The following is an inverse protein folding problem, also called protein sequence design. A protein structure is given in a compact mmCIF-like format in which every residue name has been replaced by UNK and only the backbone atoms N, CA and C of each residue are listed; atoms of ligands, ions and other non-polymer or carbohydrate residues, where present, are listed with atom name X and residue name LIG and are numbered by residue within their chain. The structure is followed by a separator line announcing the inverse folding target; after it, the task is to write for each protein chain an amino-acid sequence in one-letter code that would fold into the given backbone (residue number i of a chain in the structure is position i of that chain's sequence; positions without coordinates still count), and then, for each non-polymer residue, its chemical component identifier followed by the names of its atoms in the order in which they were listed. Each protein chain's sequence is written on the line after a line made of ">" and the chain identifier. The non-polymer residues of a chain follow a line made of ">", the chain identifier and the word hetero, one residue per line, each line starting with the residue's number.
data_IF_726239418298
#
_entry.id   IF_726239418298
#
_cell.length_a   1.000
_cell.length_b   1.000
_cell.length_c   1.000
_cell.angle_alpha   90.00
_cell.angle_beta   90.00
_cell.angle_gamma   90.00
#
_symmetry.space_group_name_H-M   'P 1'
#
loop_
_entity.id
_entity.type
_entity.pdbx_description
1 polymer ?
#
# COMPACT_ATOMS: atom_id res chain seq x y z
N UNK A 1 41.09 -12.17 -44.70
CA UNK A 1 39.79 -11.18 -44.92
C UNK A 1 38.59 -12.14 -44.13
N UNK A 2 38.63 -13.40 -44.16
CA UNK A 2 38.04 -13.67 -43.53
C UNK A 2 37.49 -14.23 -42.22
N UNK A 3 38.81 -13.92 -40.56
CA UNK A 3 38.61 -13.45 -39.73
C UNK A 3 38.48 -12.14 -38.86
N UNK A 4 38.27 -11.44 -39.65
CA UNK A 4 37.37 -9.82 -39.39
C UNK A 4 36.17 -10.03 -39.52
N UNK A 5 35.44 -11.13 -40.41
CA UNK A 5 33.72 -10.74 -40.60
C UNK A 5 33.30 -11.29 -39.55
N UNK A 6 33.93 -12.27 -38.84
CA UNK A 6 33.41 -13.14 -38.00
C UNK A 6 33.68 -12.54 -36.96
N UNK A 7 34.59 -12.04 -36.04
CA UNK A 7 34.49 -11.09 -35.07
C UNK A 7 33.35 -9.73 -34.79
N UNK A 8 32.94 -9.36 -36.40
CA UNK A 8 32.04 -8.16 -36.27
C UNK A 8 30.85 -8.80 -35.96
N UNK A 9 30.52 -10.19 -36.36
CA UNK A 9 29.24 -10.50 -36.24
C UNK A 9 28.95 -11.11 -34.21
N UNK A 10 30.04 -11.79 -33.76
CA UNK A 10 29.71 -11.86 -32.42
C UNK A 10 29.95 -11.01 -31.66
N UNK A 11 29.76 -9.58 -32.02
CA UNK A 11 29.94 -8.50 -31.53
C UNK A 11 28.69 -7.68 -31.37
N UNK A 12 27.72 -7.84 -32.46
CA UNK A 12 26.39 -7.74 -32.97
C UNK A 12 25.58 -8.25 -32.07
N UNK A 13 25.96 -9.68 -31.34
CA UNK A 13 24.92 -10.62 -30.91
C UNK A 13 25.19 -10.04 -28.87
N UNK A 14 26.24 -9.65 -28.42
CA UNK A 14 26.21 -9.08 -27.30
C UNK A 14 25.73 -7.93 -26.76
N UNK A 15 25.20 -7.03 -27.76
CA UNK A 15 24.03 -5.74 -27.66
C UNK A 15 22.84 -5.53 -27.62
N UNK A 16 22.30 -7.00 -28.49
CA UNK A 16 21.09 -6.95 -28.35
C UNK A 16 20.11 -7.44 -27.42
N UNK A 17 20.38 -7.11 -26.19
CA UNK A 17 19.30 -7.03 -24.81
C UNK A 17 18.28 -6.12 -25.37
N UNK A 18 17.66 -6.52 -25.89
CA UNK A 18 16.52 -5.80 -26.76
C UNK A 18 15.57 -5.00 -25.28
N UNK A 19 15.94 -3.76 -25.22
CA UNK A 19 15.03 -2.98 -23.96
C UNK A 19 13.69 -3.31 -24.26
N UNK A 20 12.69 -4.18 -24.25
CA UNK A 20 11.88 -4.82 -24.67
C UNK A 20 11.13 -3.68 -23.71
N UNK A 21 10.62 -2.16 -23.71
CA UNK A 21 9.94 -1.55 -22.70
C UNK A 21 8.86 -2.08 -22.49
N UNK A 22 8.47 -2.29 -20.91
CA UNK A 22 7.20 -3.10 -20.44
C UNK A 22 6.23 -2.24 -20.50
N UNK A 23 6.15 -1.26 -21.11
CA UNK A 23 5.12 0.00 -21.09
C UNK A 23 4.57 0.39 -19.82
N UNK A 24 3.89 1.49 -20.07
CA UNK A 24 2.83 1.98 -19.01
C UNK A 24 1.94 1.30 -18.62
N UNK A 25 1.90 1.20 -16.92
CA UNK A 25 0.65 0.39 -16.32
C UNK A 25 -0.50 1.19 -16.84
N UNK A 26 -1.11 0.30 -16.90
CA UNK A 26 -2.88 1.05 -17.60
C UNK A 26 -3.44 1.87 -16.64
N UNK A 27 -4.38 2.91 -16.17
CA UNK A 27 -5.63 2.56 -14.87
C UNK A 27 -6.51 1.69 -15.33
N UNK A 28 -6.68 0.84 -13.91
CA UNK A 28 -7.70 -0.18 -13.89
C UNK A 28 -8.78 0.39 -13.00
N UNK A 29 -8.96 1.28 -12.24
CA UNK A 29 -10.19 2.17 -11.62
C UNK A 29 -10.46 3.40 -12.03
N UNK A 30 -11.02 3.75 -13.10
CA UNK A 30 -11.51 5.16 -13.58
C UNK A 30 -12.62 5.77 -13.11
N UNK A 31 -12.98 4.84 -12.07
CA UNK A 31 -14.50 5.22 -11.81
C UNK A 31 -14.17 5.50 -9.90
N UNK A 32 -13.87 4.88 -9.07
CA UNK A 32 -13.59 5.24 -7.51
C UNK A 32 -11.95 6.06 -7.84
N UNK A 33 -11.52 6.13 -8.58
CA UNK A 33 -9.93 7.29 -8.27
C UNK A 33 -10.29 8.61 -9.32
N UNK A 34 -9.63 9.93 -8.69
CA UNK A 34 -9.32 11.12 -9.31
C UNK A 34 -8.16 10.41 -10.74
N UNK A 35 -8.22 10.69 -12.44
CA UNK A 35 -7.06 10.57 -13.20
C UNK A 35 -7.05 12.54 -13.69
N UNK A 36 -8.01 13.12 -13.36
CA UNK A 36 -7.23 14.69 -13.75
C UNK A 36 -7.02 15.18 -12.82
N UNK A 37 -6.17 15.80 -13.70
CA UNK A 37 -5.47 16.96 -12.58
C UNK A 37 -5.99 18.23 -11.91
N UNK A 38 -6.89 19.13 -12.28
CA UNK A 38 -7.50 20.24 -12.25
C UNK A 38 -8.52 19.21 -11.38
N UNK A 39 -9.16 18.11 -11.68
CA UNK A 39 -10.69 17.53 -10.93
C UNK A 39 -10.02 17.51 -9.30
N UNK A 40 -8.58 16.66 -9.68
CA UNK A 40 -7.92 16.58 -7.83
C UNK A 40 -7.77 17.50 -7.21
N UNK A 41 -7.05 18.65 -8.23
CA UNK A 41 -6.85 20.28 -7.27
C UNK A 41 -8.16 20.58 -6.43
N UNK A 42 -9.11 20.54 -7.35
CA UNK A 42 -10.49 20.92 -6.74
C UNK A 42 -11.10 20.23 -5.94
N UNK A 43 -11.05 19.06 -5.95
CA UNK A 43 -11.12 17.56 -4.68
C UNK A 43 -10.43 17.86 -3.26
N UNK A 44 -9.03 18.20 -4.06
CA UNK A 44 -8.12 18.44 -2.37
C UNK A 44 -8.56 19.44 -1.99
N UNK A 45 -8.64 20.90 -2.59
CA UNK A 45 -9.47 21.82 -1.65
C UNK A 45 -10.62 21.86 -1.17
N UNK A 46 -12.01 20.68 -1.19
CA UNK A 46 -12.93 20.67 -1.14
C UNK A 46 -12.62 20.48 0.06
N UNK A 47 -11.84 18.80 0.42
CA UNK A 47 -11.26 18.15 1.35
C UNK A 47 -10.32 18.88 2.37
N UNK A 48 -9.71 20.50 2.55
CA UNK A 48 -8.82 20.85 2.71
C UNK A 48 -9.89 21.63 3.50
N UNK A 49 -11.34 22.35 3.06
CA UNK A 49 -12.00 23.11 3.70
C UNK A 49 -13.11 22.29 4.29
N UNK A 50 -13.02 20.98 4.19
CA UNK A 50 -14.57 20.22 4.81
C UNK A 50 -13.86 19.32 5.68
N UNK A 51 -12.55 19.12 6.02
CA UNK A 51 -12.12 17.89 7.25
C UNK A 51 -11.89 18.61 8.42
N UNK A 52 -11.61 17.88 9.47
CA UNK A 52 -11.33 18.93 10.67
C UNK A 52 -9.82 19.33 10.52
N UNK A 53 -9.79 20.02 11.15
CA UNK A 53 -8.25 20.96 11.05
C UNK A 53 -7.57 20.27 12.23
N UNK A 54 -7.35 18.86 12.02
CA UNK A 54 -5.96 17.81 12.96
C UNK A 54 -4.73 18.10 12.00
N UNK A 55 -3.65 19.12 13.05
CA UNK A 55 -2.40 19.00 12.73
C UNK A 55 -1.89 17.93 13.47
N UNK A 56 -1.32 16.86 12.68
CA UNK A 56 -0.34 15.93 12.78
C UNK A 56 1.40 16.68 12.16
N UNK A 57 2.19 16.23 13.24
CA UNK A 57 3.42 16.64 13.06
C UNK A 57 4.11 15.92 11.62
N UNK A 58 4.97 16.60 10.85
CA UNK A 58 5.25 15.91 9.68
C UNK A 58 6.73 15.40 9.65
N UNK A 59 7.73 15.78 11.17
CA UNK A 59 9.18 15.26 11.62
C UNK A 59 9.02 13.68 11.87
N UNK A 60 10.06 13.29 11.83
CA UNK A 60 10.04 11.92 12.42
C UNK A 60 9.07 10.87 11.20
N UNK A 61 8.27 11.44 10.57
CA UNK A 61 7.15 10.54 10.24
C UNK A 61 7.43 9.62 8.95
N UNK A 62 7.66 8.43 8.98
CA UNK A 62 8.70 7.51 8.10
C UNK A 62 7.78 6.05 7.40
N UNK A 63 6.60 6.54 7.41
CA UNK A 63 5.77 5.27 7.11
C UNK A 63 4.49 5.36 7.16
N UNK A 64 3.35 4.72 6.94
CA UNK A 64 2.05 4.65 6.92
C UNK A 64 1.37 3.55 6.32
N UNK A 65 -0.06 3.52 7.31
CA UNK A 65 -1.01 3.18 6.85
C UNK A 65 -1.84 3.69 5.62
N UNK A 66 -2.57 3.28 4.73
CA UNK A 66 -3.57 3.74 4.29
C UNK A 66 -4.51 3.17 3.40
N UNK A 67 -5.68 4.02 3.99
CA UNK A 67 -7.11 3.27 2.76
C UNK A 67 -6.73 3.25 1.24
N UNK A 68 -7.31 2.55 0.38
CA UNK A 68 -7.55 2.09 -0.68
C UNK A 68 -8.48 2.16 -1.00
N UNK A 69 -9.53 2.59 -1.17
CA UNK A 69 -11.15 2.51 -1.24
C UNK A 69 -11.61 4.00 -1.90
N UNK A 70 -12.65 3.75 -2.52
CA UNK A 70 -13.32 5.37 -3.54
C UNK A 70 -13.27 6.57 -2.70
N UNK A 71 -12.56 7.43 -3.89
CA UNK A 71 -12.27 8.77 -3.17
C UNK A 71 -13.34 9.42 -2.44
N UNK A 72 -14.75 9.10 -3.39
CA UNK A 72 -15.88 9.96 -2.33
C UNK A 72 -16.56 9.50 -0.87
N UNK A 73 -16.08 8.15 -0.78
CA UNK A 73 -15.92 7.44 0.87
C UNK A 73 -15.20 8.32 1.07
N UNK A 74 -13.80 7.87 1.08
CA UNK A 74 -12.47 7.77 1.89
C UNK A 74 -11.93 8.97 1.42
N UNK A 75 -12.17 9.86 0.69
CA UNK A 75 -11.32 11.46 0.79
C UNK A 75 -11.30 12.05 2.54
N UNK A 76 -12.03 11.81 3.10
CA UNK A 76 -11.22 12.37 4.13
C UNK A 76 -10.74 11.62 5.02
N UNK A 77 -10.63 10.51 5.01
CA UNK A 77 -9.58 9.70 5.25
C UNK A 77 -8.08 9.68 4.95
N UNK A 78 -7.79 9.80 3.55
CA UNK A 78 -6.58 9.93 2.79
C UNK A 78 -6.12 11.22 3.49
N UNK A 79 -6.81 12.31 3.06
CA UNK A 79 -6.31 14.07 2.62
C UNK A 79 -5.22 13.82 4.31
N UNK A 80 -6.27 13.89 5.18
CA UNK A 80 -5.20 13.73 6.24
C UNK A 80 -3.95 13.70 6.59
N UNK A 81 -3.48 11.86 5.64
CA UNK A 81 -2.25 11.77 5.88
C UNK A 81 -1.10 11.78 4.87
N UNK A 82 -1.83 12.33 3.26
CA UNK A 82 -0.97 12.30 2.15
C UNK A 82 -0.42 13.80 2.37
N UNK A 83 -0.92 15.04 2.62
CA UNK A 83 -0.55 16.32 3.17
C UNK A 83 0.62 16.57 3.73
N UNK A 84 0.97 15.35 4.30
CA UNK A 84 2.21 15.26 5.43
C UNK A 84 3.19 13.96 4.36
N UNK A 85 3.16 13.64 3.42
CA UNK A 85 3.81 12.63 2.93
C UNK A 85 4.26 13.53 1.42
N UNK A 86 5.94 13.79 1.43
CA UNK A 86 6.76 14.96 0.45
C UNK A 86 7.65 14.25 0.02
N UNK A 87 8.48 12.59 0.37
CA UNK A 87 9.62 11.70 -0.04
C UNK A 87 9.23 11.73 -1.93
N UNK A 88 10.73 11.72 -2.25
CA UNK A 88 11.16 11.28 -3.16
C UNK A 88 10.90 9.94 -4.30
N UNK A 89 10.94 9.13 -2.75
CA UNK A 89 10.31 7.77 -3.14
C UNK A 89 9.37 7.05 -2.35
N UNK A 90 8.49 5.89 -3.00
CA UNK A 90 7.42 5.66 -1.81
C UNK A 90 7.28 3.96 -2.50
N UNK A 91 8.10 3.12 -1.33
CA UNK A 91 7.71 1.82 -1.48
C UNK A 91 6.58 1.83 -0.86
N UNK A 92 5.63 1.05 -1.57
CA UNK A 92 3.97 0.96 -1.57
C UNK A 92 3.67 -0.76 -1.04
N UNK A 93 3.16 -1.04 -0.07
CA UNK A 93 2.99 -2.48 0.29
C UNK A 93 1.73 -2.73 -0.05
N UNK A 94 0.74 -3.16 -1.38
CA UNK A 94 -0.47 -3.88 -1.51
C UNK A 94 -0.87 -4.89 -1.19
N UNK A 95 -2.42 -4.93 -1.69
CA UNK A 95 -2.87 -6.49 -1.70
C UNK A 95 -2.79 -7.24 -2.72
N UNK A 96 -3.29 -8.50 -2.18
CA UNK A 96 -3.55 -9.53 -3.51
C UNK A 96 -5.30 -10.14 -3.63
N UNK A 97 -6.08 -8.99 -4.14
CA UNK A 97 -7.20 -8.76 -3.92
C UNK A 97 -7.77 -10.33 -4.60
N UNK A 98 -9.41 -10.61 -4.18
CA UNK A 98 -9.93 -12.13 -5.01
C UNK A 98 -9.79 -11.57 -6.74
N UNK A 99 -9.84 -10.41 -7.21
CA UNK A 99 -9.55 -10.68 -8.72
C UNK A 99 -8.30 -11.22 -9.37
N UNK A 100 -6.84 -10.96 -7.97
CA UNK A 100 -5.82 -11.12 -8.60
C UNK A 100 -5.55 -13.07 -8.68
N UNK A 101 -6.09 -13.32 -7.58
CA UNK A 101 -6.63 -14.83 -8.14
C UNK A 101 -7.26 -15.48 -8.17
N UNK A 102 -8.38 -15.13 -8.92
CA UNK A 102 -9.60 -15.46 -9.50
C UNK A 102 -9.10 -15.05 -11.49
N UNK A 103 -8.41 -14.36 -12.35
CA UNK A 103 -7.44 -13.97 -13.04
C UNK A 103 -6.51 -14.28 -13.17
N UNK A 104 -5.48 -14.19 -12.48
CA UNK A 104 -4.32 -14.08 -12.63
C UNK A 104 -3.52 -15.91 -11.80
N UNK A 105 -3.51 -15.65 -10.84
CA UNK A 105 -3.15 -17.00 -9.82
C UNK A 105 -3.31 -16.58 -8.07
N UNK A 106 -3.36 -17.86 -7.62
CA UNK A 106 -3.62 -18.09 -6.31
C UNK A 106 -2.18 -18.06 -5.28
N UNK A 107 -1.05 -16.36 -6.00
CA UNK A 107 -0.02 -16.83 -5.19
C UNK A 107 0.12 -16.71 -3.79
N UNK A 108 0.53 -17.74 -3.32
CA UNK A 108 1.13 -17.31 -2.07
C UNK A 108 2.46 -17.13 -1.45
N UNK A 109 3.10 -17.27 -0.38
CA UNK A 109 4.39 -17.34 0.14
C UNK A 109 5.40 -16.34 -0.70
N UNK A 110 4.70 -15.49 -1.16
CA UNK A 110 5.56 -14.65 -2.68
C UNK A 110 5.46 -12.99 -2.44
N UNK A 111 6.44 -12.63 -2.59
CA UNK A 111 5.90 -10.99 -2.72
C UNK A 111 5.43 -11.43 -4.87
N UNK A 112 5.05 -10.44 -5.09
CA UNK A 112 4.68 -9.87 -6.66
C UNK A 112 5.17 -8.26 -7.10
N UNK A 113 6.15 -8.45 -7.51
CA UNK A 113 6.92 -7.23 -8.18
C UNK A 113 5.78 -7.15 -9.77
N UNK A 114 6.52 -6.29 -10.70
CA UNK A 114 5.96 -6.00 -11.78
C UNK A 114 6.94 -5.42 -12.72
N UNK A 115 7.37 -4.99 -14.17
CA UNK A 115 8.42 -4.91 -15.12
C UNK A 115 7.79 -3.53 -15.82
N UNK A 116 6.75 -2.71 -15.71
CA UNK A 116 6.14 -1.39 -16.08
C UNK A 116 7.12 -0.54 -16.16
N UNK A 117 7.63 0.63 -16.91
CA UNK A 117 8.46 0.90 -17.01
C UNK A 117 8.12 2.26 -16.30
N UNK A 118 6.58 2.72 -16.24
CA UNK A 118 5.86 3.77 -15.34
C UNK A 118 4.66 3.19 -15.03
N UNK A 119 4.07 3.90 -14.59
CA UNK A 119 2.32 3.67 -14.08
C UNK A 119 1.30 5.14 -14.78
N UNK A 120 0.24 4.68 -14.71
CA UNK A 120 -0.71 5.85 -15.08
C UNK A 120 -0.39 7.28 -14.00
N UNK A 121 -0.19 8.16 -14.01
CA UNK A 121 -0.67 9.48 -12.73
C UNK A 121 -1.37 10.33 -13.84
N UNK A 122 -2.00 11.71 -12.89
CA UNK A 122 -2.29 12.41 -13.11
C UNK A 122 -1.87 13.61 -14.20
N UNK A 123 -0.14 14.08 -13.62
CA UNK A 123 0.22 14.84 -14.02
C UNK A 123 0.85 14.08 -15.67
N UNK A 124 1.67 13.26 -15.41
CA UNK A 124 2.54 12.68 -16.42
C UNK A 124 2.72 11.31 -15.63
N UNK A 125 2.80 10.08 -16.23
CA UNK A 125 3.46 8.95 -15.95
C UNK A 125 4.20 8.75 -14.96
N UNK A 126 3.87 8.22 -13.70
CA UNK A 126 4.95 7.99 -12.06
C UNK A 126 5.73 7.01 -12.52
N UNK A 127 7.00 7.48 -11.93
CA UNK A 127 8.36 6.74 -12.47
C UNK A 127 8.74 5.55 -11.34
N UNK A 128 9.30 4.70 -11.90
CA UNK A 128 9.78 3.36 -11.34
C UNK A 128 10.86 3.86 -10.70
N UNK A 129 11.07 3.54 -9.14
CA UNK A 129 12.40 3.85 -8.20
C UNK A 129 13.56 2.25 -9.04
N UNK A 130 14.73 3.11 -8.99
CA UNK A 130 15.39 2.12 -9.42
C UNK A 130 15.87 1.16 -7.91
N UNK A 131 15.07 0.66 -7.33
CA UNK A 131 15.33 0.07 -5.50
C UNK A 131 14.77 -1.27 -6.03
N UNK A 132 13.03 -1.04 -7.11
CA UNK A 132 12.54 -2.15 -7.54
C UNK A 132 13.67 -3.34 -8.71
N UNK A 133 14.41 -2.41 -9.79
CA UNK A 133 15.62 -3.21 -10.29
C UNK A 133 16.51 -3.94 -8.67
N UNK A 134 17.00 -3.40 -7.98
CA UNK A 134 17.71 -3.83 -7.09
C UNK A 134 17.11 -4.82 -5.88
N UNK A 135 16.13 -4.76 -5.49
CA UNK A 135 15.44 -5.46 -5.39
C UNK A 135 15.33 -7.21 -5.85
N UNK A 136 14.91 -7.06 -7.12
CA UNK A 136 14.55 -8.32 -8.32
C UNK A 136 16.16 -8.73 -8.51
N UNK A 137 17.24 -8.13 -8.50
CA UNK A 137 18.61 -8.94 -8.27
C UNK A 137 19.27 -9.40 -7.22
N UNK A 138 18.83 -8.75 -5.54
CA UNK A 138 19.80 -9.20 -4.58
C UNK A 138 18.50 -10.36 -3.87
N UNK A 139 16.94 -10.10 -3.87
CA UNK A 139 15.98 -11.15 -3.16
C UNK A 139 16.39 -12.37 -4.25
N UNK A 140 16.34 -13.25 -2.91
CA UNK A 140 16.42 -14.75 -3.44
C UNK A 140 14.91 -14.58 -4.35
N UNK A 141 15.03 -15.37 -5.74
CA UNK A 141 14.53 -15.64 -6.58
C UNK A 141 13.25 -16.35 -5.84
N UNK A 142 13.52 -17.40 -4.82
CA UNK A 142 12.28 -17.84 -4.41
C UNK A 142 11.21 -17.18 -3.84
N UNK A 143 11.65 -15.96 -3.06
CA UNK A 143 10.71 -15.32 -2.40
C UNK A 143 9.39 -14.44 -3.38
N UNK A 144 9.98 -14.12 -4.50
CA UNK A 144 9.08 -13.15 -5.73
C UNK A 144 8.64 -13.85 -6.77
N UNK A 145 7.49 -13.31 -7.37
CA UNK A 145 7.59 -13.49 -8.81
C UNK A 145 7.54 -11.91 -9.38
N UNK A 146 7.25 -11.99 -10.57
CA UNK A 146 7.18 -10.91 -11.52
C UNK A 146 6.07 -11.07 -12.61
N UNK A 147 5.11 -10.25 -12.27
CA UNK A 147 3.37 -10.21 -12.52
C UNK A 147 2.94 -9.05 -13.25
N UNK A 148 3.20 -8.88 -14.48
CA UNK A 148 2.49 -7.02 -14.84
C UNK A 148 0.48 -7.60 -14.78
N UNK A 149 0.48 -8.62 -15.30
CA UNK A 149 -1.16 -9.15 -15.29
C UNK A 149 -1.60 -8.68 -13.67
N UNK A 150 -1.06 -9.47 -12.53
CA UNK A 150 -1.40 -9.10 -11.32
C UNK A 150 -1.55 -7.83 -11.14
N UNK A 151 -0.19 -6.65 -11.58
CA UNK A 151 -1.02 -5.43 -10.69
C UNK A 151 -1.16 -4.96 -11.99
N UNK A 152 -1.74 -4.96 -13.27
CA UNK A 152 -2.98 -4.59 -13.80
C UNK A 152 -4.23 -4.64 -12.98
N UNK A 153 -4.90 -5.53 -12.83
CA UNK A 153 -5.81 -6.19 -12.19
C UNK A 153 -6.14 -5.51 -11.07
N UNK A 154 -5.07 -5.06 -10.29
CA UNK A 154 -5.25 -5.03 -8.89
C UNK A 154 -5.22 -3.83 -9.10
N UNK A 155 -6.01 -2.95 -7.55
CA UNK A 155 -6.13 -1.32 -7.35
C UNK A 155 -5.46 -0.64 -5.93
N UNK A 156 -5.43 -1.71 -5.06
CA UNK A 156 -5.09 -0.96 -3.73
C UNK A 156 -3.52 -0.74 -3.38
N UNK A 157 -2.79 -0.41 -4.74
CA UNK A 157 -1.54 0.22 -4.62
C UNK A 157 -1.94 2.08 -5.47
N UNK A 158 -2.50 1.18 -6.84
CA UNK A 158 -3.13 2.33 -7.86
C UNK A 158 -4.10 3.40 -7.31
N UNK A 159 -4.78 3.11 -6.09
CA UNK A 159 -5.76 4.31 -5.21
C UNK A 159 -4.65 5.51 -4.70
N UNK A 160 -3.70 4.77 -4.22
CA UNK A 160 -2.41 5.81 -3.69
C UNK A 160 -1.90 7.02 -4.64
N UNK A 161 -2.04 6.61 -5.89
CA UNK A 161 -1.04 7.60 -6.96
C UNK A 161 -1.50 8.97 -7.23
N UNK A 162 -2.94 9.01 -7.41
CA UNK A 162 -3.10 10.15 -7.53
C UNK A 162 -2.97 11.38 -6.28
N UNK A 163 -3.07 10.67 -5.47
CA UNK A 163 -2.96 11.50 -3.78
C UNK A 163 -0.91 11.89 -3.74
N UNK A 164 -0.24 10.71 -3.84
CA UNK A 164 0.91 10.91 -3.85
C UNK A 164 1.62 11.89 -5.21
N UNK A 165 1.26 11.73 -6.27
CA UNK A 165 1.46 12.69 -6.96
C UNK A 165 1.09 13.96 -7.16
N UNK A 166 0.09 14.67 -6.42
CA UNK A 166 -0.67 15.53 -6.08
C UNK A 166 0.34 16.11 -5.22
N UNK A 167 0.77 15.84 -4.49
CA UNK A 167 1.50 16.60 -3.33
C UNK A 167 3.16 16.37 -3.88
N UNK A 168 3.69 15.32 -4.74
CA UNK A 168 4.99 15.38 -5.45
C UNK A 168 4.77 14.82 -6.91
N UNK A 169 4.99 16.11 -7.70
CA UNK A 169 4.80 15.37 -9.38
C UNK A 169 5.27 14.70 -9.55
N UNK A 170 7.03 14.53 -9.26
CA UNK A 170 7.90 13.83 -9.19
C UNK A 170 8.75 12.86 -8.80
N UNK A 171 7.23 11.92 -8.38
CA UNK A 171 7.62 11.13 -7.17
C UNK A 171 7.93 9.76 -7.85
N UNK A 172 8.91 8.82 -7.18
CA UNK A 172 8.63 7.34 -8.06
C UNK A 172 8.51 6.40 -6.93
N UNK A 173 8.24 5.41 -7.56
CA UNK A 173 7.58 4.49 -6.60
C UNK A 173 8.10 2.98 -6.92
N UNK A 174 8.07 2.13 -5.79
CA UNK A 174 8.45 1.16 -5.81
C UNK A 174 6.99 0.19 -5.44
N UNK A 175 6.25 -0.31 -6.22
CA UNK A 175 5.32 -1.23 -6.27
C UNK A 175 5.51 -2.48 -5.62
N UNK A 176 5.06 -3.19 -4.46
CA UNK A 176 5.55 -4.93 -4.38
C UNK A 176 3.92 -5.19 -3.99
N UNK A 177 2.99 -6.00 -4.17
CA UNK A 177 2.14 -6.71 -3.94
C UNK A 177 2.73 -7.87 -2.83
N UNK A 178 1.78 -7.73 -1.45
CA UNK A 178 2.08 -9.00 -0.70
C UNK A 178 1.06 -10.13 -0.85
N UNK A 179 1.39 -11.41 -1.26
CA UNK A 179 0.62 -12.33 -1.31
C UNK A 179 -0.21 -12.87 -0.07
N UNK A 180 -0.60 -13.72 0.55
CA UNK A 180 -1.02 -14.76 1.56
C UNK A 180 -0.02 -15.31 1.74
N UNK A 181 0.67 -15.47 3.32
CA UNK A 181 1.84 -15.93 3.58
C UNK A 181 1.94 -16.48 4.94
N UNK A 182 2.21 -16.95 5.87
CA UNK A 182 2.33 -17.06 7.01
C UNK A 182 3.39 -16.11 7.30
N UNK A 183 3.34 -16.16 9.18
CA UNK A 183 4.46 -15.23 9.80
C UNK A 183 5.94 -15.53 9.64
N UNK A 184 5.88 -17.27 9.36
CA UNK A 184 7.40 -17.11 9.44
C UNK A 184 7.82 -17.00 7.95
N UNK A 185 7.36 -17.08 6.59
CA UNK A 185 7.77 -16.56 6.06
C UNK A 185 7.86 -14.65 5.65
N UNK A 186 6.90 -14.41 6.33
CA UNK A 186 7.01 -12.44 6.48
C UNK A 186 8.36 -12.44 6.98
N UNK A 187 8.66 -12.89 8.11
CA UNK A 187 9.75 -12.97 8.59
C UNK A 187 11.12 -13.19 7.76
N UNK A 188 11.10 -13.66 7.53
CA UNK A 188 12.09 -14.43 6.50
C UNK A 188 12.51 -13.85 5.30
N UNK A 189 11.17 -13.48 4.14
CA UNK A 189 11.71 -11.81 3.27
C UNK A 189 11.82 -10.94 4.04
N UNK A 190 11.29 -10.41 5.07
CA UNK A 190 11.51 -9.18 5.41
C UNK A 190 13.03 -9.03 5.85
N UNK A 191 13.55 -9.80 6.60
CA UNK A 191 14.73 -10.17 6.66
C UNK A 191 15.97 -9.70 5.40
N UNK A 192 15.64 -9.92 4.22
CA UNK A 192 16.49 -10.09 3.13
C UNK A 192 16.07 -8.25 2.68
N UNK A 193 15.05 -8.61 2.59
CA UNK A 193 14.86 -7.14 2.20
C UNK A 193 14.34 -5.69 3.02
N UNK A 194 14.94 -5.54 4.18
CA UNK A 194 15.04 -4.69 4.47
C UNK A 194 16.44 -4.47 4.96
N UNK A 195 17.31 -5.48 4.93
CA UNK A 195 18.50 -5.43 4.17
C UNK A 195 18.91 -4.83 3.19
N UNK A 196 18.49 -4.83 1.78
CA UNK A 196 18.61 -4.46 0.65
C UNK A 196 18.38 -3.04 0.35
N UNK A 197 16.80 -2.64 1.35
CA UNK A 197 16.58 -1.35 1.66
C UNK A 197 17.14 -0.69 1.95
N UNK A 198 17.85 -0.90 3.28
CA UNK A 198 18.67 -0.08 3.64
C UNK A 198 20.62 0.33 3.17
N UNK A 199 20.52 -0.76 2.57
CA UNK A 199 22.18 -1.16 1.36
C UNK A 199 21.65 0.48 0.69
N UNK A 200 20.51 0.16 -0.43
CA UNK A 200 20.49 1.02 -1.42
C UNK A 200 20.22 2.74 -0.45
N UNK A 201 19.70 2.81 0.54
CA UNK A 201 19.50 4.37 1.14
C UNK A 201 20.73 4.51 1.75
N UNK A 202 21.71 3.54 2.35
CA UNK A 202 23.19 4.14 2.49
C UNK A 202 24.16 4.48 1.63
N UNK A 203 23.70 4.08 0.02
CA UNK A 203 24.76 3.52 -1.01
C UNK A 203 24.12 5.25 -1.60
N UNK A 204 23.03 5.56 -1.56
CA UNK A 204 22.58 6.83 -2.24
C UNK A 204 22.21 8.13 -1.41
N UNK A 205 22.61 7.18 0.03
CA UNK A 205 22.35 8.60 1.08
C UNK A 205 21.18 9.00 1.15
N UNK A 206 20.22 8.01 1.09
CA UNK A 206 18.82 8.56 1.16
C UNK A 206 18.35 8.46 2.56
N UNK A 207 17.68 9.42 3.44
CA UNK A 207 16.78 9.56 4.59
C UNK A 207 15.33 8.99 4.73
N UNK A 208 15.34 8.31 5.84
CA UNK A 208 14.16 7.38 5.28
C UNK A 208 12.70 8.69 6.25
N UNK A 209 11.68 8.41 5.83
CA UNK A 209 10.62 9.94 5.76
C UNK A 209 10.81 10.89 4.74
N UNK A 210 12.03 11.30 4.85
CA UNK A 210 12.15 12.03 3.99
C UNK A 210 12.40 11.92 2.25
N UNK A 211 13.38 10.78 2.17
CA UNK A 211 13.94 10.74 0.51
C UNK A 211 13.17 9.75 0.35
N UNK A 212 13.31 8.33 0.90
CA UNK A 212 12.05 7.31 0.73
C UNK A 212 11.33 7.21 1.89
N UNK A 213 9.94 6.62 1.40
CA UNK A 213 8.40 6.74 2.55
C UNK A 213 7.73 5.36 2.00
N UNK A 214 7.78 4.67 3.31
CA UNK A 214 7.04 3.33 3.52
C UNK A 214 5.39 3.50 3.36
N UNK A 215 4.83 3.04 2.36
CA UNK A 215 2.98 3.25 2.41
C UNK A 215 2.64 1.21 2.36
N UNK A 216 1.98 1.23 3.22
CA UNK A 216 1.00 -0.09 3.32
C UNK A 216 -0.29 0.08 2.86
N UNK A 217 -0.50 -0.45 2.12
CA UNK A 217 -2.45 -0.51 1.95
C UNK A 217 -3.15 -1.42 2.40
N UNK A 218 -4.48 -0.94 3.08
CA UNK A 218 -5.26 -1.25 3.63
C UNK A 218 -6.65 -0.74 4.05
N UNK A 219 -7.56 -1.41 3.66
CA UNK A 219 -9.29 -0.79 4.24
C UNK A 219 -9.37 -1.78 5.47
N UNK A 220 -10.11 -1.73 6.49
CA UNK A 220 -10.33 -2.33 7.46
C UNK A 220 -11.20 -3.63 7.32
N UNK A 221 -12.15 -3.53 8.25
CA UNK A 221 -13.25 -4.52 8.42
C UNK A 221 -13.75 -4.78 7.01
N UNK A 222 -14.23 -5.20 5.98
CA UNK A 222 -15.21 -5.83 5.08
C UNK A 222 -16.18 -6.77 5.33
N UNK A 223 -17.35 -5.62 5.75
CA UNK A 223 -18.79 -6.59 7.02
C UNK A 223 -20.07 -6.72 5.56
N UNK A 224 -20.72 -7.19 5.66
CA UNK A 224 -22.02 -7.70 5.39
C UNK A 224 -22.30 -8.62 4.31
N UNK A 225 -22.80 -9.02 4.45
CA UNK A 225 -23.46 -10.16 2.83
C UNK A 225 -22.52 -10.50 2.03
N UNK A 226 -22.61 -9.13 0.99
CA UNK A 226 -21.44 -9.62 -0.16
C UNK A 226 -20.51 -10.17 0.16
N UNK A 227 -19.76 -9.73 1.91
CA UNK A 227 -18.34 -10.19 1.85
C UNK A 227 -18.12 -11.87 2.82
N UNK A 228 -19.74 -11.78 2.85
CA UNK A 228 -19.58 -13.41 3.90
C UNK A 228 -19.37 -12.96 5.01
N UNK A 229 -19.07 -11.79 5.73
CA UNK A 229 -18.60 -11.43 7.06
C UNK A 229 -19.57 -10.87 7.59
N UNK A 230 -20.29 -11.41 8.73
CA UNK A 230 -21.27 -10.58 9.61
C UNK A 230 -21.33 -11.18 10.76
N UNK A 231 -20.11 -11.08 11.35
CA UNK A 231 -20.32 -12.25 12.61
C UNK A 231 -21.16 -11.78 13.93
N UNK A 232 -21.93 -10.50 13.89
CA UNK A 232 -22.26 -9.90 14.68
C UNK A 232 -23.96 -9.53 14.32
N UNK A 233 -24.34 -9.75 13.03
CA UNK A 233 -25.72 -9.31 12.06
C UNK A 233 -25.73 -8.57 11.43
N UNK A 234 -26.64 -7.55 11.13
CA UNK A 234 -26.92 -6.27 9.78
C UNK A 234 -27.59 -5.70 10.67
N UNK A 235 -27.64 -5.50 11.70
CA UNK A 235 -27.79 -4.25 12.50
C UNK A 235 -27.21 -3.15 12.99
N UNK A 236 -27.53 -2.15 13.45
CA UNK A 236 -26.82 -0.82 14.15
C UNK A 236 -25.85 -1.20 15.38
N UNK A 237 -26.35 -2.21 16.12
CA UNK A 237 -25.51 -2.50 17.01
C UNK A 237 -24.52 -4.02 16.71
N UNK A 238 -24.63 -4.55 15.63
CA UNK A 238 -23.46 -5.49 14.41
C UNK A 238 -22.60 -4.17 14.16
N UNK A 239 -23.05 -3.48 12.90
CA UNK A 239 -22.21 -2.49 13.24
C UNK A 239 -21.09 -1.71 14.23
N UNK A 240 -21.85 -1.39 14.97
CA UNK A 240 -21.12 -0.49 16.55
C UNK A 240 -19.81 -1.44 17.06
N UNK A 241 -20.59 -3.01 17.49
CA UNK A 241 -19.41 -3.74 17.69
C UNK A 241 -18.19 -4.50 16.98
N UNK A 242 -18.63 -4.28 15.44
CA UNK A 242 -17.29 -4.39 14.24
C UNK A 242 -16.48 -3.25 14.80
N UNK A 243 -16.94 -1.70 14.76
CA UNK A 243 -16.12 -0.72 14.71
C UNK A 243 -15.56 -0.83 15.86
N UNK A 244 -15.90 -1.21 16.95
CA UNK A 244 -15.12 -1.45 18.23
C UNK A 244 -13.94 -2.44 18.17
N UNK A 245 -14.55 -3.35 17.65
CA UNK A 245 -13.69 -4.22 17.66
C UNK A 245 -12.09 -3.86 16.62
N UNK A 246 -12.20 -3.29 15.40
CA UNK A 246 -11.44 -3.02 14.56
C UNK A 246 -10.72 -1.52 15.62
N UNK A 247 -11.50 -0.56 16.17
CA UNK A 247 -10.59 0.37 17.00
C UNK A 247 -9.75 -0.28 17.97
N UNK A 248 -10.23 -1.41 18.93
CA UNK A 248 -9.49 -2.44 19.99
C UNK A 248 -8.58 -2.76 19.15
N UNK A 249 -8.40 -3.40 18.34
CA UNK A 249 -7.47 -3.79 17.71
C UNK A 249 -6.05 -2.23 17.10
N UNK A 250 -6.64 -1.82 16.09
CA UNK A 250 -5.98 -0.50 15.89
C UNK A 250 -4.99 0.04 17.35
N UNK A 251 -5.98 0.58 17.96
CA UNK A 251 -5.34 0.63 19.51
C UNK A 251 -4.25 0.18 20.61
N UNK A 252 -4.63 -1.53 20.41
CA UNK A 252 -3.87 -2.03 21.05
C UNK A 252 -2.26 -2.06 20.77
N UNK A 253 -2.39 -2.57 19.10
CA UNK A 253 -1.39 -2.99 18.57
C UNK A 253 -0.74 -1.96 17.36
N UNK A 254 -1.46 -0.85 17.08
CA UNK A 254 -0.79 -0.35 16.15
C UNK A 254 -0.53 1.14 16.48
N UNK A 255 -1.29 1.57 17.48
CA UNK A 255 -0.85 3.10 18.28
C UNK A 255 0.24 2.71 19.63
N UNK A 256 0.73 3.85 19.60
CA UNK A 256 2.12 3.52 20.27
C UNK A 256 3.57 2.57 19.80
N UNK A 257 4.67 2.15 20.86
CA UNK A 257 5.46 1.67 20.35
C UNK A 257 5.14 0.61 19.91
N UNK A 258 5.49 0.22 18.66
CA UNK A 258 5.23 -1.35 17.78
C UNK A 258 6.26 -1.84 17.89
N UNK A 259 6.44 -3.00 18.54
CA UNK A 259 7.74 -3.73 18.98
C UNK A 259 7.33 -5.27 18.19
N UNK A 260 8.66 -5.64 17.86
CA UNK A 260 8.36 -6.90 16.95
C UNK A 260 7.24 -8.12 17.91
N UNK A 261 7.29 -8.24 18.85
CA UNK A 261 6.21 -9.24 19.50
C UNK A 261 4.88 -8.79 19.52
N UNK A 262 4.74 -7.08 19.53
CA UNK A 262 3.20 -6.51 19.48
C UNK A 262 3.09 -6.96 17.65
N UNK A 263 3.50 -6.76 16.91
CA UNK A 263 3.59 -7.20 15.59
C UNK A 263 3.04 -9.08 15.32
N UNK A 264 3.64 -9.43 16.19
CA UNK A 264 3.20 -10.91 16.10
C UNK A 264 1.89 -11.30 17.16
N UNK A 265 1.55 -10.21 17.97
CA UNK A 265 0.14 -10.45 18.03
C UNK A 265 -0.73 -9.77 17.49
N UNK A 266 -0.25 -8.89 16.96
CA UNK A 266 -1.21 -8.13 16.06
C UNK A 266 -1.80 -9.35 14.57
N UNK A 267 -0.88 -10.15 14.89
CA UNK A 267 -0.72 -11.25 13.71
C UNK A 267 -1.97 -11.99 13.57
N UNK A 268 -1.86 -12.40 15.16
CA UNK A 268 -3.22 -13.51 15.77
C UNK A 268 -4.80 -13.21 16.10
N UNK A 269 -4.76 -11.43 15.80
CA UNK A 269 -5.86 -11.24 15.59
C UNK A 269 -6.55 -10.51 13.79
N UNK A 270 -5.61 -10.61 13.38
CA UNK A 270 -6.10 -10.82 11.86
C UNK A 270 -5.54 -11.26 10.80
N UNK A 271 -4.98 -12.30 10.75
CA UNK A 271 -4.66 -13.47 10.09
C UNK A 271 -5.23 -14.60 10.78
N UNK A 272 -6.20 -15.14 9.54
CA UNK A 272 -6.76 -16.64 10.11
C UNK A 272 -6.06 -17.74 10.66
N UNK A 273 -4.71 -17.99 9.71
CA UNK A 273 -3.99 -19.07 9.89
C UNK A 273 -2.98 -18.83 11.06
N UNK A 274 -3.17 -17.59 12.33
CA UNK A 274 -2.44 -17.42 12.94
C UNK A 274 -2.97 -17.36 14.58
N UNK A 275 -4.33 -17.42 13.95
CA UNK A 275 -5.59 -16.63 14.95
C UNK A 275 -6.25 -17.72 15.61
N UNK A 276 -7.05 -17.94 16.80
CA UNK A 276 -7.68 -18.92 17.69
C UNK A 276 -8.59 -18.58 17.98
N UNK A 277 -9.17 -17.12 17.38
CA UNK A 277 -10.54 -16.64 17.26
C UNK A 277 -11.58 -16.83 16.42
N UNK A 278 -12.62 -16.92 17.15
CA UNK A 278 -13.86 -17.48 16.29
C UNK A 278 -14.41 -16.34 15.53
N UNK A 279 -14.19 -15.05 15.24
CA UNK A 279 -14.35 -13.78 14.76
C UNK A 279 -12.91 -13.48 14.54
N UNK A 280 -12.73 -13.11 13.24
CA UNK A 280 -11.96 -12.52 12.95
C UNK A 280 -12.23 -11.12 11.90
N UNK A 281 -11.51 -9.84 11.70
CA UNK A 281 -12.27 -8.70 10.92
C UNK A 281 -11.21 -9.28 9.74
N UNK A 282 -12.35 -8.91 8.78
CA UNK A 282 -11.76 -8.95 7.75
C UNK A 282 -11.03 -8.05 6.89
N UNK A 283 -9.57 -7.72 7.37
CA UNK A 283 -9.01 -6.61 6.46
C UNK A 283 -8.20 -7.28 5.18
N UNK A 284 -8.41 -5.82 4.26
CA UNK A 284 -8.19 -6.56 3.29
C UNK A 284 -6.41 -6.62 2.99
N UNK A 285 -6.38 -5.79 3.63
CA UNK A 285 -4.54 -5.51 3.76
C UNK A 285 -3.92 -6.01 4.91
N UNK A 286 -4.06 -7.19 5.66
CA UNK A 286 -3.26 -7.94 6.58
C UNK A 286 -2.54 -8.36 6.57
N UNK A 287 -2.00 -9.10 5.38
CA UNK A 287 -0.32 -9.47 4.94
C UNK A 287 0.18 -8.12 4.55
N UNK A 288 -0.30 -7.31 4.15
CA UNK A 288 0.86 -6.32 3.61
C UNK A 288 0.95 -5.62 4.99
N UNK A 289 -0.20 -5.60 5.84
CA UNK A 289 0.65 -4.46 7.04
C UNK A 289 1.51 -5.09 7.75
N UNK A 290 1.06 -6.28 8.37
CA UNK A 290 2.42 -7.43 8.89
C UNK A 290 3.78 -7.83 8.50
N UNK A 291 3.59 -7.96 7.01
CA UNK A 291 5.10 -7.97 6.68
C UNK A 291 5.60 -6.62 6.20
N UNK A 292 5.01 -5.22 5.90
CA UNK A 292 5.30 -4.11 6.30
C UNK A 292 5.59 -3.54 7.40
N UNK A 293 4.94 -3.67 8.55
CA UNK A 293 5.85 -3.42 10.24
C UNK A 293 6.87 -4.38 10.49
N UNK A 294 6.94 -5.58 10.07
CA UNK A 294 8.67 -6.64 10.31
C UNK A 294 9.50 -6.05 9.49
N UNK A 295 9.04 -5.93 8.67
CA UNK A 295 10.21 -5.25 7.61
C UNK A 295 10.37 -3.89 7.66
N UNK A 296 9.94 -2.26 8.54
CA UNK A 296 9.93 -1.35 8.72
C UNK A 296 10.89 -1.44 10.10
N UNK A 297 10.34 -2.30 11.27
CA UNK A 297 10.87 -2.23 12.21
C UNK A 297 12.52 -2.74 12.30
N UNK A 298 12.92 -3.84 11.34
CA UNK A 298 14.44 -3.92 11.46
C UNK A 298 15.19 -2.89 10.71
N UNK A 299 14.32 -2.05 9.53
CA UNK A 299 14.77 -0.96 8.62
C UNK A 299 15.75 -0.26 9.96
N UNK A 300 14.46 0.34 10.90
CA UNK A 300 14.48 1.01 12.02
C UNK A 300 15.79 0.97 13.04
N UNK A 301 15.77 -0.09 13.23
CA UNK A 301 17.03 -1.19 14.23
C UNK A 301 18.42 -1.23 13.33
N UNK A 302 18.60 -1.15 12.16
CA UNK A 302 19.59 -1.36 11.42
C UNK A 302 19.63 -0.21 11.16
N UNK A 303 19.30 0.68 11.09
CA UNK A 303 19.47 2.43 10.56
C UNK A 303 20.28 2.88 12.00
N UNK A 304 19.78 2.58 13.56
CA UNK A 304 19.95 3.03 15.12
C UNK A 304 19.24 3.67 15.04
N UNK A 305 18.12 4.44 14.59
CA UNK A 305 17.16 5.66 14.62
C UNK A 305 16.37 5.85 15.84
N UNK A 306 16.10 4.81 16.51
CA UNK A 306 14.72 4.97 17.60
C UNK A 306 14.17 4.01 17.76
N UNK A 307 12.83 4.10 18.04
CA UNK A 307 11.74 3.33 18.19
C UNK A 307 10.36 3.23 17.22
N UNK A 308 9.94 2.67 16.88
CA UNK A 308 8.74 2.74 15.45
C UNK A 308 7.63 3.47 16.70
N UNK A 309 7.11 4.61 16.71
CA UNK A 309 5.89 4.86 17.09
C UNK A 309 4.69 5.10 15.77
N UNK A 310 3.72 4.45 16.14
CA UNK A 310 2.11 4.58 15.71
C UNK A 310 1.26 5.39 16.38
N UNK A 311 0.66 5.99 15.12
CA UNK A 311 -0.54 7.59 15.90
C UNK A 311 -1.35 7.07 14.88
N UNK A 312 -2.79 7.03 15.50
CA UNK A 312 -3.93 6.93 14.64
C UNK A 312 -4.09 8.18 14.26
N UNK A 313 -4.50 8.31 13.01
CA UNK A 313 -4.64 9.72 12.31
C UNK A 313 -6.44 10.14 11.99
N UNK A 314 -6.66 8.83 11.27
CA UNK A 314 -8.05 8.92 11.26
C UNK A 314 -8.84 7.74 11.30
N UNK A 315 -9.89 6.78 11.64
CA UNK A 315 -10.36 6.17 11.69
C UNK A 315 -12.41 6.27 10.85
N UNK A 316 -12.60 5.74 10.28
CA UNK A 316 -14.40 5.43 10.08
C UNK A 316 -14.64 4.52 8.47
N UNK A 317 -15.92 4.41 8.30
CA UNK A 317 -16.35 3.71 7.40
C UNK A 317 -17.19 4.02 6.44
N UNK A 318 -17.46 3.25 5.23
CA UNK A 318 -18.61 4.04 4.01
C UNK A 318 -20.04 3.88 4.49
N UNK A 319 -20.32 3.84 5.38
CA UNK A 319 -21.82 3.73 6.41
C UNK A 319 -21.78 4.91 6.93
N UNK A 320 -20.95 5.57 8.23
CA UNK A 320 -20.72 6.39 8.47
C UNK A 320 -20.17 8.05 7.73
N UNK A 321 -19.08 7.75 6.59
CA UNK A 321 -18.78 9.33 5.76
C UNK A 321 -20.16 8.79 4.94
N UNK A 322 -20.65 7.97 4.55
CA UNK A 322 -21.48 8.42 3.49
C UNK A 322 -20.64 8.96 2.57
N UNK A 323 -21.07 9.39 1.73
CA UNK A 323 -21.15 9.89 -0.06
C UNK A 323 -20.48 10.77 0.46
N UNK A 324 -19.38 11.73 0.01
CA UNK A 324 -19.02 12.91 0.07
C UNK A 324 -19.54 14.03 -1.22
N UNK A 325 -20.41 15.16 -0.36
CA UNK A 325 -21.09 16.29 -1.43
C UNK A 325 -19.87 16.60 -2.62
N UNK A 326 -19.16 15.91 -3.24
CA UNK A 326 -18.57 16.56 -4.34
C UNK A 326 -19.05 16.03 -5.51
N UNK A 327 -19.76 17.13 -6.05
CA UNK A 327 -20.32 17.30 -7.21
C UNK A 327 -19.74 17.22 -8.49
N UNK A 328 -18.44 18.36 -8.37
CA UNK A 328 -17.74 18.46 -9.40
C UNK A 328 -16.98 17.66 -10.22
N UNK A 329 -17.17 15.91 -10.52
CA UNK A 329 -16.38 14.92 -10.33
C UNK A 329 -16.73 14.09 -11.81
N UNK A 330 -15.76 13.27 -12.17
CA UNK A 330 -15.75 12.08 -13.37
C UNK A 330 -15.88 10.94 -12.22
N UNK A 331 -15.63 10.77 -10.86
CA UNK A 331 -15.57 10.13 -9.86
C UNK A 331 -17.16 9.33 -9.88
N UNK A 332 -16.93 8.43 -9.38
CA UNK A 332 -18.22 7.70 -8.84
C UNK A 332 -17.86 6.33 -8.15
N UNK A 333 -18.68 5.59 -7.64
CA UNK A 333 -18.68 5.01 -6.29
C UNK A 333 -18.67 3.35 -7.24
N UNK A 334 -17.63 2.56 -6.83
CA UNK A 334 -17.30 0.97 -7.46
C UNK A 334 -18.75 -0.24 -6.41
N UNK A 335 -19.23 0.51 -5.61
CA UNK A 335 -19.87 0.09 -4.25
C UNK A 335 -21.31 0.70 -3.54
N UNK A 336 -22.07 0.38 -3.29
CA UNK A 336 -23.18 0.65 -2.31
C UNK A 336 -22.38 0.66 -1.20
N UNK A 337 -23.92 1.26 -0.56
CA UNK A 337 -23.21 1.33 1.12
C UNK A 337 -24.43 0.80 1.82
N UNK A 338 -24.32 0.04 2.69
CA UNK A 338 -25.54 -0.09 3.69
C UNK A 338 -24.74 -1.29 4.96
N UNK A 339 -25.82 -1.25 6.14
CA UNK A 339 -26.11 -1.69 7.13
C UNK A 339 -25.26 -3.45 6.82
N UNK A 340 -25.70 -3.77 5.27
CA UNK A 340 -25.47 -5.54 4.75
C UNK A 340 -24.22 -5.10 3.99
N UNK A 341 -23.73 -3.90 3.77
CA UNK A 341 -22.36 -3.80 2.60
C UNK A 341 -21.54 -2.88 3.21
N UNK A 342 -20.50 -2.73 4.14
CA UNK A 342 -19.92 -1.58 4.34
C UNK A 342 -18.22 -1.99 4.74
N UNK A 343 -17.60 -0.94 4.36
CA UNK A 343 -15.73 -1.08 4.28
C UNK A 343 -15.57 0.11 5.55
N UNK A 344 -14.74 -0.69 6.81
CA UNK A 344 -13.86 0.38 7.60
C UNK A 344 -12.93 0.73 6.78
N UNK A 345 -12.12 2.42 7.22
CA UNK A 345 -11.12 2.95 6.75
C UNK A 345 -10.38 3.59 7.99
N UNK A 346 -9.36 3.45 8.05
CA UNK A 346 -7.90 4.12 9.02
C UNK A 346 -7.08 4.06 8.33
N UNK A 347 -6.15 5.49 8.79
CA UNK A 347 -4.76 5.48 8.70
C UNK A 347 -4.24 6.54 9.67
N UNK A 348 -2.81 5.28 9.90
CA UNK A 348 -1.88 5.33 10.69
C UNK A 348 -0.70 6.00 10.27
N UNK A 349 0.07 6.74 11.12
CA UNK A 349 0.95 7.51 11.08
C UNK A 349 2.19 6.37 11.81
N UNK A 350 3.42 6.22 11.12
CA UNK A 350 5.01 5.92 12.03
C UNK A 350 5.69 6.56 12.46
N UNK A 351 6.22 7.02 13.21
CA UNK A 351 7.38 8.31 13.48
C UNK A 351 8.57 6.90 14.11
N UNK A 352 9.43 8.05 14.36
CA UNK A 352 10.78 7.96 15.01
C UNK A 352 10.51 8.45 16.25
N UNK A 353 10.64 8.06 17.32
CA UNK A 353 10.63 8.64 18.28
C UNK A 353 11.92 7.97 19.17
#
# INVERSE_FOLDING_TARGET
>A
MKVIFNFLLLLIFVFAELIYSQGVRPIRDNVGFCWNADEMKNFIEYLENSSDKIEFDKENLIAAISVHDDYLYAGNIYYPLFKLINAKEVIIFGVTHGTVRKEVSPFTNVLILENFDSWKGIYNDVKISPLREIIKSKLDKKYFTVNNKAHEVEHSIEALIPFLQFYNPDVKITPIMVAQMSVEKMEEISLQLSKIITDYMKANKLKLGKDIFILISNDANHYGEDFNNSPYGLDLNAHQKAIENDQRIINEYLVGIVEPERIKNLAKEILPEESNQKIIPLWCGRYPIIFGLLMLNRIVGELKIGNLEGKLIKYSDTFTEKVLPFRKSSMGLTAPFSLKHWVGFFTIGFYIK
#
